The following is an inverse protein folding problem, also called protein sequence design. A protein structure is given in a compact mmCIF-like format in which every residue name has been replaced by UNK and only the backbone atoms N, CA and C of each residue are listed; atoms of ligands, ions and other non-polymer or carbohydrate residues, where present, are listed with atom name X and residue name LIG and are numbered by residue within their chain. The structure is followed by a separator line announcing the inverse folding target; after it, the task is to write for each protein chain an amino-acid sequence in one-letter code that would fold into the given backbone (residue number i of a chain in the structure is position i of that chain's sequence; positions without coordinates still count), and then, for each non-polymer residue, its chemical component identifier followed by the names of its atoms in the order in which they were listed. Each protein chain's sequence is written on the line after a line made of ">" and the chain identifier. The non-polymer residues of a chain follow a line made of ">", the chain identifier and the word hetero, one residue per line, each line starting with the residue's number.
data_IF_497835778853
#
_entry.id   IF_497835778853
#
_cell.length_a   1.000
_cell.length_b   1.000
_cell.length_c   1.000
_cell.angle_alpha   90.00
_cell.angle_beta   90.00
_cell.angle_gamma   90.00
#
_symmetry.space_group_name_H-M   'P 1'
#
loop_
_entity.id
_entity.type
_entity.pdbx_description
1 polymer ?
#
# COMPACT_ATOMS: atom_id res chain seq x y z
N UNK A 1 -23.20 21.86 -8.51
CA UNK A 1 -23.27 20.87 -7.07
C UNK A 1 -22.17 20.09 -7.28
N UNK A 2 -21.18 20.17 -7.65
CA UNK A 2 -20.24 19.03 -8.28
C UNK A 2 -19.96 17.47 -6.96
N UNK A 3 -20.15 16.36 -7.08
CA UNK A 3 -20.28 15.48 -5.98
C UNK A 3 -18.69 14.26 -6.26
N UNK A 4 -17.51 14.87 -5.34
CA UNK A 4 -16.56 14.06 -5.70
C UNK A 4 -16.14 12.34 -4.97
N UNK A 5 -15.71 12.13 -5.51
CA UNK A 5 -14.79 10.64 -5.47
C UNK A 5 -14.20 10.07 -4.44
N UNK A 6 -14.84 9.07 -3.91
CA UNK A 6 -13.82 8.07 -2.63
C UNK A 6 -13.19 6.96 -2.97
N UNK A 7 -11.84 7.33 -2.64
CA UNK A 7 -10.57 6.50 -2.64
C UNK A 7 -10.74 5.19 -2.69
N UNK A 8 -10.87 4.06 -3.33
CA UNK A 8 -11.22 2.33 -2.93
C UNK A 8 -9.79 2.15 -3.11
N UNK A 9 -9.36 1.35 -2.32
CA UNK A 9 -8.44 0.24 -2.39
C UNK A 9 -9.15 -1.10 -2.36
N UNK A 10 -9.85 -1.67 -3.03
CA UNK A 10 -8.59 -2.75 -3.43
C UNK A 10 -7.86 -3.29 -2.52
N UNK A 11 -8.77 -3.60 -1.24
CA UNK A 11 -8.33 -4.68 -0.14
C UNK A 11 -8.35 -6.15 -0.33
N UNK A 12 -7.12 -6.82 -1.59
CA UNK A 12 -7.16 -8.39 -1.62
C UNK A 12 -6.57 -9.22 -0.69
N UNK A 13 -7.32 -10.34 -0.37
CA UNK A 13 -6.57 -10.66 0.70
C UNK A 13 -5.47 -11.92 1.19
N UNK A 14 -4.96 -12.29 1.58
CA UNK A 14 -3.70 -12.99 1.32
C UNK A 14 -4.06 -14.51 1.69
N UNK A 15 -3.99 -15.42 0.62
CA UNK A 15 -3.87 -16.87 1.01
C UNK A 15 -2.72 -17.61 0.82
N UNK A 16 -3.22 -18.63 1.54
CA UNK A 16 -1.53 -19.77 1.81
C UNK A 16 -0.97 -20.75 0.80
N UNK A 17 -0.09 -20.67 0.07
CA UNK A 17 0.59 -21.14 -1.36
C UNK A 17 -0.40 -22.51 -1.56
N UNK A 18 -1.42 -21.94 -2.10
CA UNK A 18 -1.94 -22.60 -3.29
C UNK A 18 -0.56 -22.52 -4.58
N UNK A 19 0.14 -23.92 -4.63
CA UNK A 19 1.00 -23.99 -5.75
C UNK A 19 0.47 -24.01 -7.03
N UNK A 20 0.90 -22.63 -7.29
CA UNK A 20 0.29 -22.41 -8.79
C UNK A 20 1.43 -23.11 -9.42
N UNK A 21 0.70 -24.07 -10.10
CA UNK A 21 1.23 -25.15 -11.07
C UNK A 21 0.01 -25.33 -12.33
N UNK A 22 -0.36 -23.51 -12.67
CA UNK A 22 -0.89 -23.69 -13.68
C UNK A 22 0.02 -22.35 -14.93
N UNK A 23 0.93 -22.38 -14.12
CA UNK A 23 2.09 -21.15 -15.25
C UNK A 23 2.92 -21.84 -15.96
N UNK A 24 2.47 -23.50 -16.08
CA UNK A 24 3.46 -24.34 -17.04
C UNK A 24 3.54 -24.13 -18.76
N UNK A 25 3.86 -23.11 -18.58
CA UNK A 25 4.97 -22.66 -20.16
C UNK A 25 5.29 -21.17 -20.25
N UNK A 26 4.82 -20.30 -19.45
CA UNK A 26 5.04 -18.93 -19.96
C UNK A 26 6.38 -18.42 -19.56
N UNK A 27 7.54 -17.94 -20.03
CA UNK A 27 8.68 -17.34 -19.66
C UNK A 27 8.27 -15.95 -19.17
N UNK A 28 8.74 -15.33 -18.12
CA UNK A 28 8.62 -14.63 -17.38
C UNK A 28 9.37 -13.42 -18.29
N UNK A 29 8.90 -12.00 -18.15
CA UNK A 29 9.49 -11.10 -18.55
C UNK A 29 10.25 -10.22 -17.67
N UNK A 30 11.58 -10.47 -17.59
CA UNK A 30 12.71 -10.40 -16.60
C UNK A 30 13.13 -9.04 -16.19
N UNK A 31 13.17 -8.45 -15.27
CA UNK A 31 13.75 -6.92 -15.34
C UNK A 31 14.77 -6.93 -14.09
N UNK A 32 15.24 -5.81 -13.64
CA UNK A 32 16.13 -5.92 -12.30
C UNK A 32 15.74 -6.49 -10.82
N UNK A 33 14.29 -5.76 -10.47
CA UNK A 33 13.86 -6.09 -9.54
C UNK A 33 12.67 -7.40 -9.77
N UNK A 34 11.86 -7.48 -10.94
CA UNK A 34 10.95 -8.18 -10.76
C UNK A 34 11.03 -9.72 -11.89
N UNK A 35 9.97 -10.30 -12.11
CA UNK A 35 9.74 -11.53 -13.17
C UNK A 35 8.54 -11.15 -12.76
N UNK A 36 7.72 -10.96 -14.61
CA UNK A 36 6.66 -10.54 -14.61
C UNK A 36 5.73 -11.49 -15.80
N UNK A 37 4.75 -12.40 -15.27
CA UNK A 37 4.29 -12.89 -15.83
C UNK A 37 2.86 -12.55 -16.25
N UNK A 38 2.63 -13.18 -17.61
CA UNK A 38 1.43 -12.16 -18.54
C UNK A 38 1.17 -13.01 -20.13
N UNK A 39 -0.18 -12.91 -20.29
CA UNK A 39 -0.52 -13.74 -21.27
C UNK A 39 0.45 -12.80 -22.74
N UNK A 40 0.15 -11.30 -22.38
CA UNK A 40 0.25 -10.27 -22.95
C UNK A 40 1.53 -9.49 -23.02
N UNK A 41 2.67 -9.94 -23.71
CA UNK A 41 4.44 -9.34 -23.62
C UNK A 41 4.24 -7.47 -23.70
N UNK A 42 3.12 -7.04 -24.40
CA UNK A 42 2.97 -5.52 -24.53
C UNK A 42 2.35 -5.50 -22.59
N UNK A 43 1.73 -6.05 -22.28
CA UNK A 43 1.84 -5.35 -20.69
C UNK A 43 2.14 -5.94 -19.74
N UNK A 44 2.87 -7.25 -20.29
CA UNK A 44 4.06 -7.67 -19.41
C UNK A 44 4.84 -6.68 -19.41
N UNK A 45 5.73 -6.32 -20.15
CA UNK A 45 6.55 -4.92 -20.70
C UNK A 45 5.93 -3.81 -19.85
N UNK A 46 4.98 -3.10 -20.12
CA UNK A 46 4.24 -1.88 -19.05
C UNK A 46 4.51 -2.08 -17.99
N UNK A 47 3.45 -3.08 -17.46
CA UNK A 47 3.89 -3.27 -15.81
C UNK A 47 5.07 -3.25 -15.31
N UNK A 48 5.97 -4.30 -15.93
CA UNK A 48 7.63 -4.07 -15.85
C UNK A 48 8.28 -3.08 -15.55
N UNK A 49 7.77 -1.77 -16.27
CA UNK A 49 8.46 -0.47 -16.39
C UNK A 49 7.52 0.46 -15.07
N UNK A 50 6.41 0.01 -14.75
CA UNK A 50 5.62 0.58 -13.57
C UNK A 50 6.31 -0.01 -12.46
N UNK A 51 6.42 -1.18 -12.15
CA UNK A 51 7.14 -1.48 -11.27
C UNK A 51 8.70 -1.45 -10.64
N UNK A 52 9.30 -1.25 -11.72
CA UNK A 52 10.99 -0.97 -12.00
C UNK A 52 10.85 0.36 -11.38
N UNK A 53 10.09 1.01 -11.95
CA UNK A 53 9.72 2.74 -11.30
C UNK A 53 9.71 2.71 -9.61
N UNK A 54 8.65 1.82 -9.32
CA UNK A 54 8.73 2.03 -7.83
C UNK A 54 9.49 1.08 -6.90
N UNK A 55 10.47 0.11 -7.41
CA UNK A 55 11.49 -0.15 -6.99
C UNK A 55 12.79 0.90 -6.55
N UNK A 56 12.55 1.53 -7.93
CA UNK A 56 13.95 2.82 -7.82
C UNK A 56 13.20 4.10 -6.59
N UNK A 57 11.67 4.12 -6.90
CA UNK A 57 11.31 5.07 -5.22
C UNK A 57 12.15 4.41 -4.32
N UNK A 58 11.24 2.67 -4.13
CA UNK A 58 12.15 2.16 -2.83
C UNK A 58 13.54 2.45 -2.45
N UNK A 59 14.22 2.51 -3.46
CA UNK A 59 15.67 2.54 -3.33
C UNK A 59 16.03 3.83 -3.01
N UNK A 60 15.17 5.24 -3.16
CA UNK A 60 15.56 6.39 -2.67
C UNK A 60 15.24 6.88 -1.80
N UNK A 61 14.23 6.10 -0.95
CA UNK A 61 13.57 6.05 0.24
C UNK A 61 14.33 5.62 1.22
N UNK A 62 14.84 4.40 0.80
CA UNK A 62 15.08 3.16 1.83
C UNK A 62 16.85 2.80 2.02
N UNK A 63 17.34 3.68 0.98
CA UNK A 63 18.83 3.88 0.42
C UNK A 63 19.72 2.18 0.24
N UNK A 64 18.36 1.20 0.14
CA UNK A 64 18.57 -0.19 -0.39
C UNK A 64 17.64 -0.55 -1.25
N UNK A 65 18.35 -1.99 -2.61
CA UNK A 65 17.65 -2.22 -3.16
C UNK A 65 16.54 -2.93 -2.51
N UNK A 66 15.35 -3.09 -3.31
CA UNK A 66 13.90 -4.12 -3.14
C UNK A 66 14.36 -5.66 -2.98
N UNK A 67 13.45 -6.14 -2.21
CA UNK A 67 13.53 -7.44 -2.36
C UNK A 67 12.81 -7.67 -3.62
N UNK A 68 13.71 -8.75 -4.30
CA UNK A 68 12.88 -9.15 -5.61
C UNK A 68 11.55 -9.82 -5.57
N UNK A 69 10.26 -9.38 -6.35
CA UNK A 69 9.13 -10.14 -6.56
C UNK A 69 9.03 -10.84 -7.84
N UNK A 70 7.90 -11.31 -7.63
CA UNK A 70 7.17 -11.66 -9.13
C UNK A 70 5.65 -11.79 -9.20
N UNK A 71 5.21 -10.85 -10.43
CA UNK A 71 3.75 -10.73 -10.87
C UNK A 71 3.41 -11.16 -11.88
N UNK A 72 2.10 -11.81 -11.63
CA UNK A 72 1.74 -12.80 -12.24
C UNK A 72 -0.04 -12.11 -12.87
N UNK A 73 0.27 -11.23 -14.07
CA UNK A 73 -0.96 -11.04 -14.39
C UNK A 73 -1.96 -12.06 -15.07
N UNK A 74 -3.17 -11.72 -15.35
CA UNK A 74 -4.13 -11.91 -15.35
C UNK A 74 -5.77 -12.24 -15.35
N UNK A 75 -6.22 -12.22 -16.39
CA UNK A 75 -7.78 -12.17 -15.74
C UNK A 75 -8.30 -13.53 -15.02
N UNK A 76 -8.15 -14.16 -14.44
CA UNK A 76 -8.18 -15.32 -13.76
C UNK A 76 -7.28 -14.74 -12.12
N UNK A 77 -6.10 -13.59 -12.51
CA UNK A 77 -4.79 -13.47 -11.40
C UNK A 77 -5.52 -13.69 -10.37
N UNK A 78 -6.86 -13.19 -9.82
CA UNK A 78 -7.54 -13.04 -8.37
C UNK A 78 -8.79 -14.19 -7.92
N UNK A 79 -8.81 -15.32 -9.02
CA UNK A 79 -10.12 -16.52 -8.89
C UNK A 79 -8.83 -17.64 -8.43
N UNK A 80 -7.84 -17.55 -9.05
CA UNK A 80 -6.79 -18.87 -8.73
C UNK A 80 -5.71 -18.49 -7.34
N UNK A 81 -5.35 -17.60 -6.43
CA UNK A 81 -4.65 -17.30 -6.21
C UNK A 81 -4.75 -16.22 -5.28
N UNK A 82 -4.42 -16.29 -3.47
CA UNK A 82 -4.00 -14.80 -3.05
C UNK A 82 -2.68 -14.36 -2.98
N UNK A 83 -2.34 -12.92 -2.47
CA UNK A 83 -0.68 -13.10 -2.33
C UNK A 83 -0.60 -14.22 -1.08
N UNK A 84 1.04 -14.73 -1.91
CA UNK A 84 1.82 -15.77 -0.73
C UNK A 84 2.75 -14.86 -0.67
N UNK A 85 3.37 -14.42 0.91
CA UNK A 85 4.39 -13.87 1.09
C UNK A 85 4.81 -13.58 2.75
N UNK A 86 3.60 -13.56 3.44
CA UNK A 86 3.58 -13.69 4.46
C UNK A 86 4.34 -14.91 5.67
N UNK A 87 4.42 -16.10 4.98
CA UNK A 87 5.33 -16.73 5.29
C UNK A 87 6.82 -16.59 4.59
N UNK A 88 7.39 -16.76 5.89
CA UNK A 88 8.87 -16.76 5.34
C UNK A 88 9.49 -17.49 4.49
N UNK A 89 9.23 -17.80 3.75
CA UNK A 89 9.76 -19.08 2.52
C UNK A 89 10.62 -18.48 1.37
N UNK A 90 11.78 -18.15 2.02
CA UNK A 90 13.03 -17.46 1.40
C UNK A 90 13.47 -18.00 0.10
N UNK A 91 13.56 -17.04 -0.88
CA UNK A 91 14.25 -17.32 -2.06
C UNK A 91 15.27 -18.33 -1.59
N UNK A 92 15.76 -19.84 -2.34
CA UNK A 92 16.46 -20.30 -1.91
C UNK A 92 17.73 -19.95 -2.67
N UNK A 93 17.88 -19.19 -3.49
CA UNK A 93 18.94 -18.91 -4.13
C UNK A 93 19.40 -17.22 -4.55
N UNK A 94 20.39 -16.64 -4.50
CA UNK A 94 20.71 -15.03 -4.81
C UNK A 94 19.89 -14.70 -6.05
N UNK A 95 18.93 -13.70 -5.94
CA UNK A 95 18.29 -13.26 -7.29
C UNK A 95 17.33 -14.01 -7.67
N UNK A 96 16.61 -14.70 -7.14
CA UNK A 96 14.93 -15.14 -7.30
C UNK A 96 14.29 -14.53 -6.49
N UNK A 97 12.91 -14.16 -7.11
CA UNK A 97 12.28 -13.81 -6.53
C UNK A 97 11.40 -14.34 -4.65
N UNK A 98 11.54 -13.49 -3.70
CA UNK A 98 10.85 -13.69 -2.79
C UNK A 98 9.19 -13.60 -2.77
N UNK A 99 8.97 -13.06 -3.27
CA UNK A 99 7.07 -13.06 -2.76
C UNK A 99 7.14 -13.05 -4.41
N UNK A 100 5.62 -13.19 -4.36
CA UNK A 100 4.60 -13.41 -5.65
C UNK A 100 3.30 -12.46 -5.25
N UNK A 101 3.16 -11.74 -6.45
CA UNK A 101 1.86 -10.80 -6.41
C UNK A 101 1.29 -10.88 -7.71
N UNK A 102 -0.26 -11.79 -7.89
CA UNK A 102 -1.34 -12.36 -8.40
C UNK A 102 -1.88 -10.54 -8.65
N UNK A 103 -2.37 -10.43 -9.86
CA UNK A 103 -3.00 -9.16 -10.37
C UNK A 103 -3.51 -8.91 -11.56
N UNK A 104 -4.98 -8.38 -11.84
CA UNK A 104 -5.38 -8.66 -12.82
C UNK A 104 -4.96 -7.52 -13.73
N UNK A 105 -5.04 -8.25 -14.82
CA UNK A 105 -4.13 -7.84 -16.39
C UNK A 105 -5.25 -6.42 -16.94
N UNK A 106 -6.27 -6.51 -16.29
CA UNK A 106 -7.01 -5.48 -16.45
C UNK A 106 -8.29 -5.22 -15.62
N UNK A 107 -7.66 -4.30 -14.47
CA UNK A 107 -8.73 -4.08 -13.36
C UNK A 107 -9.82 -3.75 -14.02
N UNK A 108 -10.00 -2.82 -15.30
CA UNK A 108 -11.35 -1.97 -15.40
C UNK A 108 -12.30 -2.94 -16.16
N UNK A 109 -12.00 -4.09 -16.86
CA UNK A 109 -12.78 -5.10 -17.59
C UNK A 109 -12.88 -6.12 -16.55
N UNK A 110 -12.58 -6.51 -14.88
CA UNK A 110 -12.66 -7.32 -14.26
C UNK A 110 -13.82 -6.41 -13.89
N UNK A 111 -13.93 -4.95 -13.06
CA UNK A 111 -14.91 -4.26 -12.89
C UNK A 111 -16.02 -4.23 -13.41
N UNK A 112 -15.72 -3.90 -14.64
CA UNK A 112 -17.35 -3.73 -15.88
C UNK A 112 -17.83 -5.11 -15.76
N UNK A 113 -16.93 -6.42 -15.31
CA UNK A 113 -17.96 -7.64 -15.42
C UNK A 113 -18.88 -8.34 -13.94
N UNK A 114 -18.61 -6.99 -13.13
CA UNK A 114 -19.46 -7.15 -11.76
C UNK A 114 -20.58 -7.68 -12.32
N UNK A 115 -21.13 -8.24 -11.36
CA UNK A 115 -23.00 -8.58 -11.53
C UNK A 115 -23.62 -7.70 -11.66
N UNK A 116 -25.09 -7.50 -12.98
CA UNK A 116 -25.50 -6.42 -12.82
C UNK A 116 -26.20 -6.13 -11.63
N UNK A 117 -26.34 -4.98 -11.06
CA UNK A 117 -26.63 -4.51 -9.90
C UNK A 117 -25.72 -4.16 -8.57
N UNK A 118 -24.28 -4.17 -9.12
CA UNK A 118 -23.23 -3.53 -8.49
C UNK A 118 -23.34 -1.96 -8.93
N UNK A 119 -23.80 -1.43 -7.68
CA UNK A 119 -23.57 -0.12 -8.03
C UNK A 119 -22.63 0.73 -7.83
N UNK A 120 -21.40 0.75 -8.68
CA UNK A 120 -20.38 1.39 -8.59
C UNK A 120 -20.73 2.83 -7.95
N UNK A 121 -19.87 3.05 -6.57
CA UNK A 121 -19.98 4.64 -6.60
C UNK A 121 -20.48 5.87 -7.68
N UNK A 122 -21.17 6.59 -7.40
CA UNK A 122 -21.42 7.46 -8.94
C UNK A 122 -20.21 8.69 -8.83
N UNK A 123 -19.69 8.34 -9.62
CA UNK A 123 -18.30 8.62 -10.40
C UNK A 123 -16.81 8.46 -10.43
N UNK A 124 -17.28 6.56 -10.15
CA UNK A 124 -16.12 6.11 -10.60
C UNK A 124 -16.02 5.49 -12.86
N UNK A 125 -17.53 5.79 -12.77
CA UNK A 125 -17.83 5.68 -14.53
C UNK A 125 -17.18 6.55 -15.36
N UNK A 126 -16.19 7.43 -14.99
CA UNK A 126 -15.32 8.36 -15.77
C UNK A 126 -14.55 7.70 -16.74
N UNK A 127 -14.39 7.90 -18.05
CA UNK A 127 -13.56 7.38 -18.95
C UNK A 127 -12.10 7.55 -18.71
N UNK A 128 -11.55 8.69 -17.20
CA UNK A 128 -10.13 8.59 -17.16
C UNK A 128 -9.76 8.84 -15.22
N UNK A 129 -11.18 8.33 -14.87
CA UNK A 129 -10.84 8.43 -13.43
C UNK A 129 -10.88 7.14 -12.91
N UNK A 130 -11.76 6.19 -13.47
CA UNK A 130 -11.55 4.65 -12.73
C UNK A 130 -10.17 3.64 -12.85
N UNK A 131 -9.52 4.21 -14.21
CA UNK A 131 -8.03 3.59 -14.89
C UNK A 131 -6.72 4.26 -13.98
N UNK A 132 -6.88 5.30 -13.18
CA UNK A 132 -5.71 6.11 -12.98
C UNK A 132 -6.09 5.83 -11.26
N UNK A 133 -6.64 5.51 -10.67
CA UNK A 133 -7.27 4.67 -9.42
C UNK A 133 -7.17 3.62 -9.14
N UNK A 134 -7.32 2.88 -9.90
CA UNK A 134 -6.78 1.34 -9.85
C UNK A 134 -5.73 0.69 -10.38
N UNK A 135 -5.05 1.73 -10.72
CA UNK A 135 -3.45 1.05 -10.69
C UNK A 135 -2.30 0.82 -9.62
N UNK A 136 -3.45 0.64 -8.71
CA UNK A 136 -2.64 0.20 -7.48
C UNK A 136 -1.60 -0.91 -7.28
N UNK A 137 -0.97 -1.33 -8.90
CA UNK A 137 -0.26 -2.51 -8.77
C UNK A 137 1.15 -2.16 -7.84
N UNK A 138 1.32 -0.81 -8.00
CA UNK A 138 2.84 -0.42 -7.53
C UNK A 138 2.21 -0.51 -6.01
N UNK A 139 1.20 0.34 -5.54
CA UNK A 139 1.00 0.52 -4.21
C UNK A 139 1.33 -1.10 -3.36
N UNK A 140 0.39 -2.14 -3.96
CA UNK A 140 0.64 -3.66 -3.64
C UNK A 140 2.43 -4.20 -3.58
N UNK A 141 2.39 -3.55 -4.66
CA UNK A 141 4.18 -4.06 -4.96
C UNK A 141 5.12 -3.38 -3.62
N UNK A 142 4.55 -2.43 -2.96
CA UNK A 142 5.44 -1.28 -2.64
C UNK A 142 4.96 -2.44 -0.93
N UNK A 143 4.02 -3.06 -0.52
CA UNK A 143 3.45 -3.12 0.43
C UNK A 143 4.41 -4.77 0.46
N UNK A 144 4.40 -5.64 -0.27
CA UNK A 144 5.64 -6.08 -0.23
C UNK A 144 6.71 -6.51 -0.17
N UNK A 145 7.62 -5.22 -0.94
CA UNK A 145 8.53 -4.69 -0.90
C UNK A 145 8.93 -4.64 0.59
N UNK A 146 8.40 -3.89 1.18
CA UNK A 146 8.28 -3.21 2.67
C UNK A 146 8.24 -4.30 3.65
N UNK A 147 7.08 -5.20 3.44
CA UNK A 147 7.20 -5.82 4.65
C UNK A 147 8.21 -7.59 4.41
N UNK A 148 8.72 -7.64 3.04
CA UNK A 148 10.04 -8.85 3.49
C UNK A 148 11.37 -7.63 3.27
N UNK A 149 11.61 -6.66 3.54
CA UNK A 149 12.73 -5.62 3.95
C UNK A 149 12.54 -5.40 5.30
N UNK A 150 11.33 -5.52 6.06
CA UNK A 150 10.99 -4.87 7.36
C UNK A 150 11.49 -6.03 8.40
N UNK A 151 10.64 -6.81 8.02
CA UNK A 151 10.08 -7.87 8.78
C UNK A 151 11.19 -8.95 9.51
N UNK A 152 11.75 -9.42 8.76
CA UNK A 152 13.57 -10.20 9.36
C UNK A 152 14.27 -9.31 10.16
N UNK A 153 13.58 -7.44 10.71
CA UNK A 153 14.50 -6.56 11.47
C UNK A 153 13.97 -6.82 12.79
N UNK A 154 12.61 -7.21 12.72
CA UNK A 154 11.62 -7.11 13.70
C UNK A 154 12.04 -7.82 14.97
N UNK A 155 12.05 -7.66 16.24
CA UNK A 155 11.45 -8.53 17.67
C UNK A 155 10.54 -9.31 17.76
N UNK A 156 10.75 -9.90 18.28
CA UNK A 156 9.74 -11.48 18.22
C UNK A 156 9.01 -10.94 18.87
N UNK A 157 7.98 -10.04 19.74
CA UNK A 157 6.97 -9.42 20.43
C UNK A 157 6.44 -9.10 19.23
N UNK A 158 6.80 -7.92 18.43
CA UNK A 158 5.85 -7.57 17.24
C UNK A 158 5.31 -8.80 16.60
N UNK A 159 6.13 -9.56 16.14
CA UNK A 159 5.67 -10.94 15.28
C UNK A 159 4.69 -11.49 16.52
N UNK A 160 4.98 -11.44 17.62
CA UNK A 160 3.62 -12.25 18.57
C UNK A 160 2.52 -11.61 18.70
N UNK A 161 2.20 -10.22 18.48
CA UNK A 161 1.18 -9.36 18.75
C UNK A 161 0.80 -8.56 17.03
N UNK A 162 1.32 -8.89 16.30
CA UNK A 162 1.01 -8.91 14.83
C UNK A 162 -0.62 -8.46 14.62
N UNK A 163 -1.10 -7.62 14.36
CA UNK A 163 -2.77 -7.40 14.44
C UNK A 163 -2.88 -6.33 13.00
N UNK A 164 -1.70 -5.81 12.53
CA UNK A 164 -1.69 -5.15 11.46
C UNK A 164 -2.32 -5.68 10.01
N UNK A 165 -2.00 -5.07 9.07
CA UNK A 165 -2.73 -5.78 7.50
C UNK A 165 -1.15 -5.80 7.01
N UNK A 166 -0.01 -5.12 7.25
CA UNK A 166 1.19 -5.47 6.13
C UNK A 166 2.01 -5.86 6.96
N UNK A 167 3.14 -5.51 7.09
CA UNK A 167 4.58 -5.86 7.97
C UNK A 167 4.33 -5.66 9.41
N UNK A 168 4.89 -6.05 10.59
CA UNK A 168 4.66 -6.19 11.94
C UNK A 168 4.87 -4.62 12.43
N UNK A 169 4.89 -3.71 11.30
CA UNK A 169 5.15 -2.38 12.24
C UNK A 169 3.44 -1.58 12.11
N UNK A 170 3.51 -1.03 12.55
CA UNK A 170 2.50 -0.10 12.47
C UNK A 170 1.81 0.45 10.90
N UNK A 171 0.51 0.42 10.79
CA UNK A 171 -0.26 0.01 9.77
C UNK A 171 -0.13 1.46 8.84
N UNK A 172 -0.13 2.70 9.81
CA UNK A 172 0.30 3.88 8.87
C UNK A 172 1.36 4.21 8.33
N UNK A 173 2.52 3.30 8.92
CA UNK A 173 3.62 3.39 7.53
C UNK A 173 3.53 2.20 6.68
N UNK A 174 2.90 1.02 6.82
CA UNK A 174 3.05 0.56 5.74
C UNK A 174 2.47 1.09 4.37
N UNK A 175 1.13 1.99 4.84
CA UNK A 175 -0.02 2.76 4.09
C UNK A 175 0.72 3.47 3.64
N UNK A 176 1.88 4.63 4.44
CA UNK A 176 2.41 5.84 3.72
C UNK A 176 3.36 5.59 2.77
N UNK A 177 4.25 4.28 3.14
CA UNK A 177 5.02 3.78 2.14
C UNK A 177 4.62 3.18 0.93
N UNK A 178 3.52 2.94 0.91
CA UNK A 178 2.47 1.77 -0.53
C UNK A 178 2.03 3.38 -1.32
N UNK A 179 1.13 4.26 -0.54
CA UNK A 179 0.56 5.40 -1.23
C UNK A 179 1.82 5.93 -1.58
N UNK A 180 2.40 6.26 -1.18
CA UNK A 180 3.69 7.29 -1.62
C UNK A 180 4.55 6.12 -3.01
N UNK A 181 3.81 5.43 -3.56
CA UNK A 181 4.73 4.24 -4.45
C UNK A 181 3.58 4.31 -5.62
N UNK A 182 2.40 4.81 -5.04
CA UNK A 182 1.27 5.18 -6.27
C UNK A 182 1.85 6.10 -7.61
N UNK A 183 1.38 5.91 -8.41
CA UNK A 183 1.28 6.73 -9.71
C UNK A 183 0.99 8.55 -9.31
N UNK A 184 2.03 9.06 -9.83
CA UNK A 184 2.02 10.86 -9.66
C UNK A 184 0.09 11.45 -9.64
N UNK A 185 -0.06 10.97 -10.55
CA UNK A 185 -1.79 11.64 -10.70
C UNK A 185 -2.64 11.12 -9.29
N UNK A 186 -2.56 9.67 -9.18
CA UNK A 186 -2.86 9.56 -7.21
C UNK A 186 -2.80 9.96 -6.34
N UNK A 187 -1.42 10.34 -6.34
CA UNK A 187 -0.61 11.29 -5.11
C UNK A 187 -1.19 12.61 -5.28
N UNK A 188 -1.26 13.50 -6.68
CA UNK A 188 -1.94 14.78 -7.04
C UNK A 188 -3.36 14.83 -6.15
N UNK A 189 -3.81 13.64 -6.35
CA UNK A 189 -5.53 13.85 -5.70
C UNK A 189 -5.63 13.88 -4.41
N UNK A 190 -4.68 13.08 -3.61
CA UNK A 190 -4.23 13.00 -2.69
C UNK A 190 -3.99 14.08 -1.80
N UNK A 191 -2.86 14.75 -2.20
CA UNK A 191 -2.61 16.20 -1.96
C UNK A 191 -3.69 17.28 -1.99
N UNK A 192 -4.49 16.99 -3.13
CA UNK A 192 -5.50 18.08 -3.20
C UNK A 192 -6.61 17.73 -2.34
N UNK A 193 -6.80 16.57 -1.73
CA UNK A 193 -7.59 16.42 -0.97
C UNK A 193 -7.16 16.66 0.25
N UNK A 194 -5.95 16.58 1.07
CA UNK A 194 -5.33 16.61 2.30
C UNK A 194 -5.16 18.44 2.61
N UNK A 195 -5.33 19.06 1.28
CA UNK A 195 -5.42 20.80 1.72
C UNK A 195 -6.72 20.74 1.82
N UNK A 196 -8.11 20.15 1.41
CA UNK A 196 -9.35 20.18 2.09
C UNK A 196 -9.48 19.86 3.21
N UNK A 197 -8.88 18.37 3.93
CA UNK A 197 -9.31 18.08 4.92
C UNK A 197 -7.93 18.29 6.21
N UNK A 198 -7.31 18.92 6.22
CA UNK A 198 -6.13 19.52 6.89
C UNK A 198 -6.91 19.87 8.19
N UNK A 199 -7.79 20.67 8.39
CA UNK A 199 -8.11 20.89 9.38
C UNK A 199 -9.29 19.99 10.21
N UNK A 200 -9.24 18.88 9.35
CA UNK A 200 -10.07 17.44 10.21
C UNK A 200 -9.19 16.26 9.99
N UNK A 201 -7.85 16.55 10.35
CA UNK A 201 -6.87 15.45 10.25
C UNK A 201 -7.52 14.36 11.18
N UNK A 202 -6.86 13.58 11.37
CA UNK A 202 -6.73 12.48 12.78
C UNK A 202 -5.74 12.74 13.39
N UNK A 203 -6.26 13.16 14.95
CA UNK A 203 -4.65 13.13 15.75
C UNK A 203 -3.98 12.69 15.87
N UNK A 204 -2.44 12.94 15.25
CA UNK A 204 -1.54 11.93 15.14
C UNK A 204 -1.25 10.86 15.99
N UNK A 205 -1.40 11.15 17.52
CA UNK A 205 -1.57 10.84 18.45
C UNK A 205 -2.30 9.20 18.35
N UNK A 206 -3.45 9.31 18.11
CA UNK A 206 -4.41 8.39 17.16
C UNK A 206 -4.00 7.78 16.21
N UNK A 207 -3.71 8.80 14.95
CA UNK A 207 -3.14 7.88 13.66
C UNK A 207 -2.03 6.81 13.87
N UNK A 208 -0.67 6.87 14.62
CA UNK A 208 0.33 6.26 14.67
C UNK A 208 0.35 4.85 15.41
N UNK A 209 -1.04 4.80 15.58
CA UNK A 209 -1.39 3.68 16.78
C UNK A 209 -2.75 2.90 16.20
N UNK A 210 -3.64 3.63 15.10
CA UNK A 210 -4.70 2.87 14.54
C UNK A 210 -4.17 2.14 13.58
N UNK A 211 -5.40 1.02 13.72
CA UNK A 211 -5.23 -0.33 12.96
C UNK A 211 -5.80 0.55 11.43
N UNK A 212 -5.25 -0.35 10.42
CA UNK A 212 -5.70 -0.44 9.22
C UNK A 212 -7.48 -0.34 9.07
N UNK A 213 -7.77 1.32 8.49
CA UNK A 213 -9.62 1.27 8.37
C UNK A 213 -10.34 0.05 7.62
N UNK A 214 -9.79 -0.70 6.65
CA UNK A 214 -9.73 -1.51 5.91
C UNK A 214 -9.34 -2.72 5.89
N UNK A 215 -9.68 -3.61 6.80
CA UNK A 215 -9.35 -5.07 6.81
C UNK A 215 -9.79 -5.74 8.17
N UNK A 216 -8.95 -7.31 7.64
CA UNK A 216 -10.06 -8.24 8.81
C UNK A 216 -7.83 -7.67 9.43
N UNK A 217 -8.60 -7.93 10.83
CA UNK A 217 -7.08 -7.88 11.71
C UNK A 217 -7.25 -8.99 12.80
N UNK A 218 -5.76 -9.92 12.78
CA UNK A 218 -5.70 -10.73 13.41
C UNK A 218 -4.44 -12.05 13.31
N UNK A 219 -3.84 -12.67 14.49
CA UNK A 219 -3.40 -14.08 13.93
C UNK A 219 -4.56 -14.81 14.07
N UNK A 220 -4.55 -15.08 12.42
CA UNK A 220 -5.66 -15.87 12.22
C UNK A 220 -6.60 -15.40 11.05
N UNK A 221 -6.59 -14.31 10.21
CA UNK A 221 -6.94 -13.72 9.10
C UNK A 221 -6.28 -14.74 7.72
N UNK A 222 -5.31 -15.58 8.05
CA UNK A 222 -5.15 -16.39 6.84
C UNK A 222 -6.30 -17.77 6.54
N UNK A 223 -7.20 -17.67 7.28
CA UNK A 223 -8.29 -18.69 6.80
C UNK A 223 -8.31 -19.33 5.70
N UNK A 224 -8.25 -20.46 4.20
CA UNK A 224 -8.73 -20.42 3.00
C UNK A 224 -9.73 -20.55 2.80
N UNK A 225 -10.05 -19.23 2.79
CA UNK A 225 -11.37 -18.81 1.67
C UNK A 225 -11.15 -18.38 0.52
N UNK A 226 -11.67 -18.31 -0.78
CA UNK A 226 -11.91 -17.56 -1.66
C UNK A 226 -12.23 -16.12 -1.39
N UNK A 227 -12.21 -14.97 -2.08
CA UNK A 227 -13.10 -13.99 -1.95
C UNK A 227 -14.48 -13.58 -2.71
N UNK A 228 -15.52 -13.73 -1.36
CA UNK A 228 -17.07 -13.82 -1.89
C UNK A 228 -16.93 -12.61 -2.56
N UNK A 229 -17.39 -12.52 -3.75
CA UNK A 229 -17.86 -11.56 -4.29
C UNK A 229 -18.81 -10.16 -4.13
N UNK A 230 -19.80 -11.33 -2.55
CA UNK A 230 -20.41 -10.36 -1.20
C UNK A 230 -19.56 -9.78 -0.61
N UNK A 231 -18.60 -10.21 0.06
CA UNK A 231 -17.82 -9.23 1.36
C UNK A 231 -17.05 -8.31 0.35
N UNK A 232 -16.75 -8.68 -1.15
CA UNK A 232 -15.91 -7.50 -2.18
C UNK A 232 -17.08 -6.05 -2.39
N UNK A 233 -18.41 -6.50 -2.44
CA UNK A 233 -18.82 -5.62 -2.68
C UNK A 233 -19.47 -4.76 -1.31
N UNK A 234 -19.92 -5.54 -0.24
CA UNK A 234 -19.64 -4.97 1.20
C UNK A 234 -18.76 -4.14 1.57
N UNK A 235 -17.61 -4.39 1.34
CA UNK A 235 -16.11 -3.33 1.45
C UNK A 235 -16.24 -2.09 0.46
N UNK A 236 -16.49 -2.48 -0.60
CA UNK A 236 -16.93 -1.36 -1.73
C UNK A 236 -18.18 -0.89 -1.54
N UNK A 237 -19.19 -0.67 -0.59
CA UNK A 237 -20.07 -0.37 -0.14
C UNK A 237 -19.91 0.84 0.78
N UNK A 238 -19.19 0.29 1.85
CA UNK A 238 -18.60 0.84 2.89
C UNK A 238 -17.76 1.94 2.84
N UNK A 239 -16.74 1.60 1.52
CA UNK A 239 -16.01 2.97 1.03
C UNK A 239 -16.27 3.71 0.53
N UNK A 240 -17.70 3.57 -0.06
CA UNK A 240 -18.86 4.69 -0.99
C UNK A 240 -19.20 5.48 -0.36
N UNK A 241 -19.80 5.40 1.49
CA UNK A 241 -20.65 5.72 2.12
C UNK A 241 -19.65 6.56 2.72
N UNK A 242 -18.31 6.85 3.09
CA UNK A 242 -17.38 7.81 4.11
C UNK A 242 -17.53 8.94 3.40
N UNK A 243 -17.68 9.15 2.31
CA UNK A 243 -17.54 10.48 1.27
C UNK A 243 -16.10 11.07 1.10
N UNK A 244 -15.68 12.44 1.04
CA UNK A 244 -14.67 12.69 0.93
C UNK A 244 -14.90 13.59 2.36
N UNK A 245 -14.25 12.93 3.29
CA UNK A 245 -14.39 12.65 5.24
C UNK A 245 -14.43 11.80 6.05
N UNK A 246 -14.66 10.66 4.94
CA UNK A 246 -14.87 9.50 6.35
C UNK A 246 -13.50 9.06 6.58
N UNK A 247 -13.30 8.84 7.63
CA UNK A 247 -11.87 8.02 8.46
C UNK A 247 -10.79 7.56 7.55
N UNK A 248 -11.75 6.50 7.22
CA UNK A 248 -10.83 5.34 5.80
C UNK A 248 -10.05 6.45 4.89
N UNK A 249 -10.91 7.08 4.29
CA UNK A 249 -10.06 7.78 2.86
C UNK A 249 -9.14 9.04 3.36
N UNK A 250 -9.23 9.62 4.56
CA UNK A 250 -8.83 10.55 5.68
C UNK A 250 -7.16 9.95 5.93
N UNK A 251 -7.68 8.56 6.44
CA UNK A 251 -6.18 7.90 6.89
C UNK A 251 -5.09 7.67 5.60
N UNK A 252 -5.52 7.04 4.47
CA UNK A 252 -4.53 7.33 3.38
C UNK A 252 -4.03 8.40 3.07
N UNK A 253 -4.97 9.50 2.74
CA UNK A 253 -4.74 11.04 2.39
C UNK A 253 -3.28 11.28 3.51
N UNK A 254 -4.31 11.14 4.85
CA UNK A 254 -2.89 12.06 6.08
C UNK A 254 -1.51 11.10 5.55
N UNK A 255 -1.73 9.35 5.28
CA UNK A 255 -0.62 8.48 5.37
C UNK A 255 0.75 9.73 4.18
N UNK A 256 -0.13 9.54 2.74
CA UNK A 256 0.85 10.26 2.15
C UNK A 256 1.34 11.77 2.50
N UNK A 257 0.82 12.21 3.45
CA UNK A 257 1.01 13.79 3.73
C UNK A 257 1.92 13.85 5.04
N UNK A 258 1.75 13.21 6.12
CA UNK A 258 2.91 12.98 6.98
C UNK A 258 4.03 12.25 6.67
N UNK A 259 3.68 11.39 5.74
CA UNK A 259 5.18 10.70 5.08
C UNK A 259 5.90 11.17 4.21
N UNK A 260 5.74 12.56 3.02
CA UNK A 260 6.43 13.54 2.94
C UNK A 260 6.63 14.73 3.74
N UNK A 261 6.30 14.97 4.64
CA UNK A 261 6.66 15.87 5.16
C UNK A 261 7.91 15.48 6.26
N UNK A 262 7.84 14.48 6.40
CA UNK A 262 8.52 13.10 7.31
C UNK A 262 9.99 13.16 6.48
N UNK A 263 10.17 12.74 5.01
CA UNK A 263 10.86 12.93 4.33
C UNK A 263 11.48 14.25 4.13
N UNK A 264 10.65 15.47 3.79
CA UNK A 264 11.25 16.85 3.93
C UNK A 264 12.29 17.12 4.95
N UNK A 265 11.65 16.99 6.21
CA UNK A 265 11.85 17.65 7.60
C UNK A 265 12.99 16.48 8.21
N UNK A 266 12.83 15.70 8.04
CA UNK A 266 14.08 14.33 8.75
C UNK A 266 15.53 14.30 7.19
N UNK A 267 14.93 14.64 6.08
CA UNK A 267 16.12 14.37 5.12
C UNK A 267 16.26 12.75 4.82
N UNK A 268 16.87 12.71 4.05
CA UNK A 268 17.17 11.34 3.07
C UNK A 268 17.27 9.99 3.78
N UNK A 269 17.36 10.27 4.97
CA UNK A 269 18.00 8.94 6.01
C UNK A 269 16.99 8.23 7.56
N UNK A 270 16.18 9.49 7.44
CA UNK A 270 15.12 9.42 8.33
C UNK A 270 14.13 8.21 8.33
N UNK A 271 13.19 8.34 7.47
CA UNK A 271 12.38 7.17 6.98
C UNK A 271 13.04 5.60 7.92
N UNK A 272 14.04 5.79 7.30
CA UNK A 272 14.94 4.37 7.84
C UNK A 272 15.06 3.88 8.71
N UNK A 273 15.95 5.20 9.59
CA UNK A 273 16.50 5.09 11.07
C UNK A 273 14.59 5.37 11.79
N UNK A 274 13.51 5.67 11.18
CA UNK A 274 12.49 5.42 12.18
C UNK A 274 12.28 3.76 12.21
N UNK A 275 12.13 3.33 11.06
CA UNK A 275 11.63 2.11 10.69
C UNK A 275 12.85 1.33 11.20
N UNK A 276 14.24 1.43 11.62
CA UNK A 276 14.53 1.07 12.42
C UNK A 276 14.71 0.60 13.98
N UNK A 277 14.22 1.93 14.18
CA UNK A 277 13.61 2.64 15.30
C UNK A 277 12.63 1.46 16.08
N UNK A 278 11.42 1.28 15.05
CA UNK A 278 10.28 0.62 14.88
C UNK A 278 10.84 -0.80 15.14
N UNK A 279 11.49 -1.77 14.56
CA UNK A 279 11.59 -2.62 14.35
C UNK A 279 12.20 -3.55 15.55
N UNK A 280 12.83 -2.14 16.29
CA UNK A 280 13.35 -2.87 18.02
C UNK A 280 11.87 -2.90 18.84
N UNK A 281 10.71 -2.32 18.59
CA UNK A 281 9.82 -1.86 19.51
C UNK A 281 9.60 -0.57 19.75
N UNK A 282 10.06 0.15 19.28
CA UNK A 282 10.16 1.84 19.49
C UNK A 282 8.72 2.45 19.11
N UNK A 283 8.19 3.49 19.68
CA UNK A 283 7.00 4.16 19.25
C UNK A 283 7.55 5.02 18.17
N UNK A 284 6.36 4.86 17.44
CA UNK A 284 6.64 6.35 16.39
C UNK A 284 7.06 8.22 16.92
N UNK A 285 5.87 8.12 18.15
CA UNK A 285 6.26 9.15 18.52
C UNK A 285 8.02 9.27 19.19
N UNK A 286 8.41 8.03 20.07
CA UNK A 286 9.94 8.10 20.56
C UNK A 286 10.62 8.28 19.41
N UNK A 287 10.24 7.97 18.27
CA UNK A 287 11.39 7.95 17.01
C UNK A 287 11.18 9.25 16.47
N UNK A 288 10.56 10.17 17.10
CA UNK A 288 10.52 11.51 16.16
C UNK A 288 11.71 12.33 17.23
N UNK A 289 12.24 11.78 17.92
CA UNK A 289 13.20 12.28 18.81
C UNK A 289 14.84 11.96 17.92
N UNK A 290 14.50 11.33 16.69
CA UNK A 290 15.78 10.98 15.67
C UNK A 290 16.01 12.43 14.88
N UNK A 291 15.26 13.55 14.75
CA UNK A 291 14.70 14.78 13.50
C UNK A 291 15.94 15.35 14.36
N UNK A 292 16.72 16.23 13.86
CA UNK A 292 17.62 16.99 14.42
C UNK A 292 17.09 18.38 14.59
N UNK A 293 16.10 18.73 14.03
CA UNK A 293 15.07 20.06 14.46
C UNK A 293 14.81 19.50 15.94
N UNK A 294 14.73 20.16 17.15
CA UNK A 294 14.45 20.54 18.17
C UNK A 294 12.73 20.66 18.12
N UNK A 295 11.90 21.06 17.33
CA UNK A 295 10.78 21.73 17.62
C UNK A 295 9.75 20.19 17.09
N UNK A 296 10.71 19.37 16.33
CA UNK A 296 9.61 18.53 15.70
C UNK A 296 9.82 17.00 16.64
N UNK A 297 10.59 17.03 17.75
CA UNK A 297 10.94 16.00 18.40
C UNK A 297 9.42 15.37 19.28
N UNK A 298 8.72 16.46 19.37
CA UNK A 298 7.34 16.20 20.23
C UNK A 298 6.36 15.81 19.32
N UNK A 299 5.48 15.27 19.59
CA UNK A 299 4.41 15.10 18.65
C UNK A 299 3.56 16.35 18.91
N UNK A 300 3.10 16.91 19.31
CA UNK A 300 2.76 18.30 19.45
C UNK A 300 3.29 19.07 18.34
N UNK A 301 4.65 19.01 18.71
CA UNK A 301 5.98 20.08 17.37
C UNK A 301 5.82 19.88 16.58
N UNK A 302 5.54 18.19 16.03
CA UNK A 302 5.35 17.78 14.86
C UNK A 302 4.15 17.81 14.13
N UNK A 303 3.04 17.80 14.84
CA UNK A 303 2.14 17.95 14.42
C UNK A 303 1.64 19.20 13.81
N UNK A 304 1.97 20.43 14.82
CA UNK A 304 1.74 21.43 14.66
C UNK A 304 2.51 22.24 13.12
N UNK A 305 3.85 21.56 13.19
CA UNK A 305 4.69 21.73 11.71
C UNK A 305 4.44 21.46 10.60
N UNK A 306 3.68 20.04 10.59
CA UNK A 306 2.98 19.03 9.58
C UNK A 306 2.04 20.34 8.84
N UNK A 307 0.96 20.33 10.32
CA UNK A 307 -0.52 20.98 9.51
C UNK A 307 -0.01 22.17 9.06
N UNK A 308 1.36 23.36 9.75
CA UNK A 308 1.42 24.36 9.55
C UNK A 308 2.47 24.75 7.45
N UNK A 309 2.83 23.19 7.43
CA UNK A 309 3.44 23.02 6.08
C UNK A 309 2.38 22.75 5.45
N UNK A 310 1.25 21.91 5.58
CA UNK A 310 0.23 21.43 4.73
C UNK A 310 -0.35 22.93 3.94
N UNK A 311 -0.74 23.91 4.73
CA UNK A 311 -1.21 25.26 4.48
C UNK A 311 -0.93 25.94 4.04
N UNK A 312 1.15 25.82 4.01
CA UNK A 312 1.23 27.10 3.02
C UNK A 312 1.41 26.27 2.06
N UNK A 313 1.12 24.72 1.21
CA UNK A 313 1.39 24.32 0.12
C UNK A 313 0.09 24.99 -0.58
N UNK A 314 -0.43 25.54 0.13
CA UNK A 314 -1.81 26.17 -0.67
C UNK A 314 -1.83 27.16 -1.50
#
# INVERSE_FOLDING_TARGET
>A
MRRSLACAALALFLVAPVLLAQGGGQKPLKSDNFDVYADDPAKAKEKAAQLEEAARTFQRVFGVRPPRGAVHLGANALSGGGMSGMGGGGATKPGEAVWTLPWPDDMGNLLKNLPQGTQLPQGMSGTGGMESQMDALTHEAAHLMFLHHVNPGCIAALQQNFNGYGSFLPDWIDEAVAVYHEPESMKATRRQQMKELVDQHIPLSRFFTMNHPIGAHGPGAGGAGGIDPADLQKKLQELSQGGVGGEANLFYVQSLSVFEFMLEAGGPTFVRKLVEHLQKGGTTEAGLALLSRRELKTLEGFESAWVAWEKARR
#
